data_IF_246353845076
#
_entry.id   IF_246353845076
#
_cell.length_a   1.000
_cell.length_b   1.000
_cell.length_c   1.000
_cell.angle_alpha   90.00
_cell.angle_beta   90.00
_cell.angle_gamma   90.00
#
_symmetry.space_group_name_H-M   'P 1'
#
loop_
_entity.id
_entity.type
_entity.pdbx_description
1 polymer ?
#
# COMPACT_ATOMS: atom_id res chain seq x y z
N UNK A 1 -41.84 -35.70 -42.91
CA UNK A 1 -40.92 -35.28 -41.45
C UNK A 1 -39.38 -35.61 -41.44
N UNK A 2 -38.86 -36.40 -42.28
CA UNK A 2 -37.20 -36.73 -42.96
C UNK A 2 -36.64 -35.43 -42.94
N UNK A 3 -37.47 -34.32 -44.33
CA UNK A 3 -36.76 -33.37 -44.34
C UNK A 3 -36.21 -31.88 -43.16
N UNK A 4 -37.71 -32.08 -42.34
CA UNK A 4 -37.47 -30.79 -41.68
C UNK A 4 -36.47 -31.43 -40.40
N UNK A 5 -36.50 -32.37 -40.39
CA UNK A 5 -35.28 -32.96 -39.20
C UNK A 5 -34.10 -32.86 -39.54
N UNK A 6 -33.67 -33.31 -41.24
CA UNK A 6 -32.40 -32.42 -42.15
C UNK A 6 -32.01 -31.01 -41.79
N UNK A 7 -33.16 -29.93 -42.19
CA UNK A 7 -33.21 -28.71 -42.01
C UNK A 7 -32.47 -28.10 -40.33
N UNK A 8 -33.07 -28.89 -39.59
CA UNK A 8 -33.03 -28.57 -37.91
C UNK A 8 -31.90 -28.96 -37.52
N UNK A 9 -31.31 -29.95 -37.95
CA UNK A 9 -29.49 -30.44 -37.63
C UNK A 9 -28.75 -29.40 -38.20
N UNK A 10 -29.19 -28.90 -39.41
CA UNK A 10 -27.97 -28.24 -40.54
C UNK A 10 -27.64 -26.66 -39.58
N UNK A 11 -29.18 -25.98 -38.97
CA UNK A 11 -28.90 -25.15 -38.31
C UNK A 11 -28.16 -25.35 -37.18
N UNK A 12 -28.81 -26.40 -36.39
CA UNK A 12 -28.02 -26.53 -34.92
C UNK A 12 -26.33 -26.52 -35.25
N UNK A 13 -26.15 -27.79 -36.29
CA UNK A 13 -25.06 -27.33 -37.10
C UNK A 13 -24.56 -26.07 -37.42
N UNK A 14 -25.19 -25.39 -37.76
CA UNK A 14 -24.55 -24.00 -38.54
C UNK A 14 -23.95 -23.01 -37.31
N UNK A 15 -24.91 -23.42 -35.86
CA UNK A 15 -24.85 -22.16 -34.89
C UNK A 15 -23.63 -22.76 -33.99
N UNK A 16 -22.99 -24.02 -33.83
CA UNK A 16 -21.98 -23.95 -32.92
C UNK A 16 -20.81 -22.86 -33.53
N UNK A 17 -20.34 -22.22 -32.84
CA UNK A 17 -18.89 -21.95 -33.31
C UNK A 17 -17.26 -22.41 -32.61
N UNK A 18 -17.31 -23.26 -33.01
CA UNK A 18 -15.68 -24.12 -32.35
C UNK A 18 -14.66 -22.98 -32.51
N UNK A 19 -13.95 -22.26 -33.45
CA UNK A 19 -13.14 -21.67 -33.21
C UNK A 19 -13.47 -20.42 -32.00
N UNK A 20 -14.65 -19.91 -31.34
CA UNK A 20 -14.53 -19.48 -30.52
C UNK A 20 -15.00 -20.29 -28.93
N UNK A 21 -15.13 -21.43 -28.89
CA UNK A 21 -15.10 -22.46 -27.77
C UNK A 21 -13.59 -22.67 -27.59
N UNK A 22 -12.76 -23.14 -28.49
CA UNK A 22 -11.22 -23.46 -28.69
C UNK A 22 -10.84 -21.84 -27.80
N UNK A 23 -10.94 -20.86 -28.36
CA UNK A 23 -10.05 -19.55 -28.16
C UNK A 23 -10.81 -19.26 -26.29
N UNK A 24 -11.83 -19.53 -26.13
CA UNK A 24 -12.15 -19.50 -24.26
C UNK A 24 -11.19 -20.64 -24.01
N UNK A 25 -11.45 -22.01 -24.28
CA UNK A 25 -10.74 -22.64 -23.24
C UNK A 25 -9.18 -22.40 -23.46
N UNK A 26 -8.60 -22.09 -24.15
CA UNK A 26 -7.28 -21.59 -24.14
C UNK A 26 -6.84 -20.45 -23.40
N UNK A 27 -8.06 -19.55 -23.46
CA UNK A 27 -7.46 -18.38 -22.92
C UNK A 27 -7.91 -18.12 -21.32
N UNK A 28 -9.08 -18.55 -20.77
CA UNK A 28 -9.05 -18.42 -19.37
C UNK A 28 -9.93 -19.93 -18.77
N UNK A 29 -9.70 -20.17 -17.73
CA UNK A 29 -9.86 -21.64 -17.00
C UNK A 29 -11.49 -21.25 -16.24
N UNK A 30 -11.78 -19.93 -15.70
CA UNK A 30 -13.48 -19.41 -15.33
C UNK A 30 -14.06 -19.20 -16.55
N UNK A 31 -13.47 -18.87 -17.50
CA UNK A 31 -14.43 -18.78 -18.73
C UNK A 31 -14.69 -19.76 -18.74
N UNK A 32 -13.86 -21.21 -19.25
CA UNK A 32 -14.15 -22.43 -19.46
C UNK A 32 -15.25 -23.24 -18.58
N UNK A 33 -14.64 -23.23 -17.41
CA UNK A 33 -15.79 -23.85 -16.24
C UNK A 33 -17.31 -22.78 -16.34
N UNK A 34 -17.62 -21.95 -17.08
CA UNK A 34 -18.57 -21.05 -16.90
C UNK A 34 -19.29 -21.91 -18.16
N UNK A 35 -18.90 -21.81 -19.21
CA UNK A 35 -19.25 -22.70 -20.28
C UNK A 35 -19.77 -24.03 -20.13
N UNK A 36 -18.74 -24.90 -19.46
CA UNK A 36 -19.05 -25.94 -19.24
C UNK A 36 -20.54 -26.21 -18.40
N UNK A 37 -20.35 -25.61 -17.42
CA UNK A 37 -21.27 -25.61 -16.34
C UNK A 37 -22.53 -25.25 -17.42
N UNK A 38 -23.07 -24.14 -18.07
CA UNK A 38 -23.84 -24.10 -18.45
C UNK A 38 -24.34 -24.98 -19.56
N UNK A 39 -23.33 -25.60 -20.30
CA UNK A 39 -23.94 -26.40 -21.20
C UNK A 39 -24.33 -27.78 -20.58
N UNK A 40 -23.53 -28.28 -19.54
CA UNK A 40 -24.20 -29.34 -19.22
C UNK A 40 -25.67 -29.37 -18.48
N UNK A 41 -25.51 -28.09 -17.83
CA UNK A 41 -27.23 -27.86 -16.82
C UNK A 41 -28.26 -27.64 -18.25
N UNK A 42 -27.83 -27.02 -19.32
CA UNK A 42 -29.15 -27.05 -20.68
C UNK A 42 -29.66 -28.58 -21.27
N UNK A 43 -28.75 -29.80 -21.08
CA UNK A 43 -28.66 -30.71 -20.95
C UNK A 43 -29.55 -31.55 -20.24
N UNK A 44 -29.74 -31.28 -19.01
CA UNK A 44 -29.79 -31.60 -17.47
C UNK A 44 -31.01 -31.46 -17.50
N UNK A 45 -31.77 -29.52 -17.56
CA UNK A 45 -32.44 -29.05 -17.10
C UNK A 45 -32.70 -27.77 -17.81
N UNK A 46 -34.70 -27.57 -17.53
CA UNK A 46 -35.10 -26.34 -18.67
C UNK A 46 -34.04 -25.46 -18.39
N UNK A 47 -34.24 -25.11 -19.95
CA UNK A 47 -33.41 -23.67 -20.42
C UNK A 47 -33.21 -22.01 -19.57
N UNK A 48 -34.42 -22.22 -19.04
CA UNK A 48 -34.17 -21.59 -18.11
C UNK A 48 -33.60 -21.32 -16.84
N UNK A 49 -33.43 -22.53 -16.05
CA UNK A 49 -32.79 -22.54 -15.39
C UNK A 49 -31.27 -22.62 -15.24
N UNK A 50 -30.81 -23.05 -16.35
CA UNK A 50 -29.48 -22.99 -17.39
C UNK A 50 -29.05 -21.52 -17.47
N UNK A 51 -29.40 -20.61 -17.73
CA UNK A 51 -29.06 -18.96 -18.33
C UNK A 51 -29.34 -18.67 -16.64
N UNK A 52 -29.98 -18.67 -15.95
CA UNK A 52 -30.01 -18.32 -14.61
C UNK A 52 -28.45 -18.68 -14.03
N UNK A 53 -28.72 -19.86 -13.66
CA UNK A 53 -27.18 -20.25 -13.39
C UNK A 53 -25.85 -20.14 -14.01
N UNK A 54 -25.96 -20.13 -15.35
CA UNK A 54 -24.62 -19.21 -16.03
C UNK A 54 -24.69 -17.61 -15.49
N UNK A 55 -25.52 -17.14 -15.91
CA UNK A 55 -25.41 -15.58 -15.59
C UNK A 55 -25.06 -15.12 -13.59
N UNK A 56 -25.76 -16.40 -12.94
CA UNK A 56 -25.32 -16.53 -11.35
C UNK A 56 -23.83 -16.26 -11.41
N UNK A 57 -23.24 -17.66 -11.97
CA UNK A 57 -21.86 -17.66 -12.06
C UNK A 57 -20.88 -17.15 -12.61
N UNK A 58 -20.93 -16.40 -13.58
CA UNK A 58 -20.82 -15.27 -13.92
C UNK A 58 -20.64 -14.11 -13.55
N UNK A 59 -21.52 -13.57 -12.96
CA UNK A 59 -21.93 -12.78 -11.39
C UNK A 59 -20.54 -12.88 -10.36
N UNK A 60 -21.01 -14.34 -9.40
CA UNK A 60 -20.11 -14.62 -8.66
C UNK A 60 -18.89 -14.34 -8.75
N UNK A 61 -17.92 -15.11 -10.18
CA UNK A 61 -16.74 -15.15 -10.64
C UNK A 61 -16.26 -13.66 -10.66
N UNK A 62 -16.89 -12.99 -11.77
CA UNK A 62 -16.78 -11.63 -11.35
C UNK A 62 -16.54 -10.68 -10.48
N UNK A 63 -17.24 -10.65 -9.34
CA UNK A 63 -17.26 -10.48 -8.09
C UNK A 63 -15.88 -11.15 -7.28
N UNK A 64 -15.72 -12.15 -7.42
CA UNK A 64 -14.77 -12.79 -6.59
C UNK A 64 -13.48 -12.72 -6.92
N UNK A 65 -12.91 -12.00 -8.46
CA UNK A 65 -12.18 -12.04 -9.14
C UNK A 65 -11.82 -10.09 -8.71
N UNK A 66 -12.81 -9.44 -8.72
CA UNK A 66 -12.65 -8.04 -8.22
C UNK A 66 -12.37 -8.09 -6.70
N UNK A 67 -12.50 -8.72 -6.00
CA UNK A 67 -12.27 -8.55 -4.95
C UNK A 67 -10.77 -8.82 -4.45
N UNK A 68 -10.37 -9.53 -4.97
CA UNK A 68 -8.89 -10.03 -4.83
C UNK A 68 -7.91 -9.05 -5.72
N UNK A 69 -7.62 -7.67 -5.07
CA UNK A 69 -6.56 -6.95 -6.17
C UNK A 69 -4.96 -7.74 -5.86
N UNK A 70 -4.40 -7.18 -6.68
CA UNK A 70 -3.11 -7.62 -6.70
C UNK A 70 -2.69 -7.36 -6.30
N UNK A 71 -1.56 -6.97 -5.10
CA UNK A 71 -0.63 -6.70 -4.20
C UNK A 71 0.95 -6.89 -4.70
N UNK A 72 1.65 -5.73 -5.58
CA UNK A 72 3.15 -6.31 -5.94
C UNK A 72 3.91 -5.23 -5.21
N UNK A 73 5.16 -6.11 -4.18
CA UNK A 73 5.87 -5.40 -3.96
C UNK A 73 6.95 -4.62 -4.96
N UNK A 74 7.26 -3.27 -4.47
CA UNK A 74 7.81 -2.46 -6.02
C UNK A 74 9.42 -2.40 -5.42
N UNK A 75 10.40 -2.02 -6.19
CA UNK A 75 11.65 -1.29 -5.67
C UNK A 75 12.19 -0.22 -6.37
N UNK A 76 12.20 1.33 -5.96
CA UNK A 76 12.98 1.95 -7.02
C UNK A 76 13.80 1.49 -7.99
N UNK A 77 14.41 1.83 -8.99
CA UNK A 77 14.88 1.05 -10.05
C UNK A 77 16.26 2.69 -10.02
N UNK A 78 17.33 2.47 -9.08
CA UNK A 78 18.53 3.23 -9.12
C UNK A 78 18.70 4.03 -10.11
N UNK A 79 19.25 3.42 -11.48
CA UNK A 79 19.17 3.64 -12.72
C UNK A 79 18.83 5.47 -12.73
N UNK A 80 17.44 5.74 -12.69
CA UNK A 80 16.66 6.79 -13.09
C UNK A 80 15.67 6.87 -11.87
N UNK A 81 15.52 7.85 -11.78
CA UNK A 81 14.79 8.63 -10.50
C UNK A 81 13.56 8.96 -10.93
N UNK A 82 13.60 9.42 -12.56
CA UNK A 82 12.22 9.19 -13.55
C UNK A 82 11.65 7.90 -13.80
N UNK A 83 12.46 6.81 -13.67
CA UNK A 83 11.40 5.71 -14.58
C UNK A 83 10.67 5.39 -13.04
N UNK A 84 9.59 4.27 -13.78
CA UNK A 84 8.36 3.64 -12.80
C UNK A 84 9.15 2.66 -11.77
N UNK A 85 8.10 2.61 -10.84
CA UNK A 85 8.74 1.38 -9.69
C UNK A 85 8.66 0.13 -10.41
N UNK A 86 9.66 -0.24 -10.99
CA UNK A 86 9.71 -2.27 -11.46
C UNK A 86 9.66 -2.90 -10.20
N UNK A 87 9.08 -4.46 -10.04
CA UNK A 87 9.43 -5.43 -9.82
C UNK A 87 10.08 -6.27 -10.19
N UNK A 88 11.82 -6.20 -9.52
CA UNK A 88 12.34 -7.09 -9.92
C UNK A 88 12.15 -8.11 -8.85
N UNK A 89 12.28 -9.71 -9.24
CA UNK A 89 12.13 -10.77 -7.87
C UNK A 89 13.40 -10.64 -7.34
N UNK A 90 13.16 -10.64 -6.39
CA UNK A 90 14.05 -11.11 -5.19
C UNK A 90 15.20 -10.35 -5.18
N UNK A 91 14.88 -8.95 -5.59
CA UNK A 91 15.56 -7.95 -5.20
C UNK A 91 14.99 -7.44 -3.99
N UNK A 92 16.35 -7.10 -3.10
CA UNK A 92 16.48 -6.77 -1.07
C UNK A 92 15.57 -5.29 -1.22
N UNK A 93 14.80 -4.97 -0.37
CA UNK A 93 14.07 -4.36 0.29
C UNK A 93 14.71 -3.67 1.12
N UNK A 94 14.05 -2.61 1.19
CA UNK A 94 14.48 -1.22 2.58
C UNK A 94 13.65 -1.86 3.95
N UNK A 95 14.73 -1.86 4.72
CA UNK A 95 14.39 -2.50 6.34
C UNK A 95 13.41 -1.53 7.12
N UNK A 96 13.39 -0.36 6.60
CA UNK A 96 12.41 0.81 6.83
C UNK A 96 11.46 1.07 5.96
N UNK A 97 11.42 1.27 5.01
CA UNK A 97 10.56 1.59 3.96
C UNK A 97 9.45 -0.06 3.21
N UNK A 98 8.33 0.05 3.27
CA UNK A 98 7.89 -0.68 2.10
C UNK A 98 7.39 0.01 1.35
N UNK A 99 7.80 -0.18 0.18
CA UNK A 99 6.53 -0.06 -1.38
C UNK A 99 5.75 -0.57 -1.65
N UNK A 100 4.97 -0.60 -2.21
CA UNK A 100 3.79 -1.42 -2.46
C UNK A 100 2.76 -0.71 -3.85
N UNK A 101 2.92 -1.52 -4.86
CA UNK A 101 1.39 -0.94 -5.33
C UNK A 101 0.30 -1.76 -5.35
N UNK A 102 -0.77 -1.72 -5.47
CA UNK A 102 -2.09 -1.61 -5.28
C UNK A 102 -2.94 -1.89 -6.62
N UNK A 103 -3.27 -2.86 -7.26
CA UNK A 103 -3.73 -2.57 -8.27
C UNK A 103 -5.13 -3.47 -7.94
N UNK A 104 -6.41 -2.57 -8.27
CA UNK A 104 -7.41 -2.86 -8.09
C UNK A 104 -8.50 -1.57 -7.17
N UNK A 105 -9.43 -1.68 -6.77
CA UNK A 105 -10.22 -0.70 -6.36
C UNK A 105 -9.80 -1.15 -4.95
N UNK A 106 -10.70 0.19 -4.23
CA UNK A 106 -10.24 0.41 -2.41
C UNK A 106 -11.53 0.58 -2.31
N UNK A 107 -12.57 -0.91 -1.80
CA UNK A 107 -13.95 -0.84 -1.21
C UNK A 107 -13.94 -2.04 -0.03
N UNK A 108 -14.98 -2.11 0.19
CA UNK A 108 -15.12 -3.01 1.42
C UNK A 108 -14.70 -4.06 1.05
N UNK A 109 -15.09 -5.01 -0.15
CA UNK A 109 -14.41 -6.30 -0.13
C UNK A 109 -13.38 -6.66 -0.18
N UNK A 110 -12.29 -5.51 -1.05
CA UNK A 110 -10.99 -5.38 -1.20
C UNK A 110 -9.74 -5.40 0.47
N UNK A 111 -10.51 -4.39 1.35
CA UNK A 111 -10.52 -4.19 2.15
C UNK A 111 -9.77 -5.05 3.13
N UNK A 112 -10.28 -6.13 3.57
CA UNK A 112 -9.87 -7.13 4.60
C UNK A 112 -8.58 -8.13 3.87
N UNK A 113 -8.42 -8.39 2.51
CA UNK A 113 -7.87 -9.06 2.25
C UNK A 113 -6.21 -8.01 2.46
N UNK A 114 -6.37 -6.58 1.85
CA UNK A 114 -5.29 -5.92 2.34
C UNK A 114 -4.74 -5.83 3.36
N UNK A 115 -4.95 -5.49 4.12
CA UNK A 115 -5.55 -5.52 5.48
C UNK A 115 -4.66 -6.50 6.51
N UNK A 116 -5.07 -8.05 5.84
CA UNK A 116 -4.21 -9.48 6.06
C UNK A 116 -3.26 -9.40 5.78
N UNK A 117 -2.83 -9.08 4.13
CA UNK A 117 -1.62 -8.51 3.61
C UNK A 117 -0.41 -8.08 4.12
N UNK A 118 -0.75 -6.47 4.55
CA UNK A 118 -0.15 -5.70 5.55
C UNK A 118 0.39 -6.53 6.60
N UNK A 119 -0.50 -6.98 7.40
CA UNK A 119 -0.14 -7.80 8.90
C UNK A 119 0.62 -8.52 8.57
N UNK A 120 0.51 -9.43 7.48
CA UNK A 120 1.69 -10.60 7.21
C UNK A 120 3.31 -9.63 7.16
N UNK A 121 3.24 -8.53 6.29
CA UNK A 121 4.53 -7.68 6.07
C UNK A 121 5.23 -7.10 7.14
N UNK A 122 4.43 -6.66 8.17
CA UNK A 122 4.81 -6.13 9.14
C UNK A 122 5.18 -7.27 9.90
N UNK A 123 4.47 -8.53 10.28
CA UNK A 123 4.86 -9.67 11.14
C UNK A 123 6.70 -10.12 10.56
N UNK A 124 6.52 -9.71 9.04
CA UNK A 124 8.04 -10.18 8.69
C UNK A 124 9.35 -9.56 9.03
N UNK A 125 8.77 -7.97 9.10
CA UNK A 125 10.12 -7.39 9.23
C UNK A 125 9.35 -5.04 9.81
N UNK A 126 9.17 -6.03 11.30
CA UNK A 126 8.51 -5.07 12.08
C UNK A 126 9.26 -4.01 12.16
N UNK A 127 10.51 -3.86 11.44
CA UNK A 127 11.35 -2.45 11.48
C UNK A 127 10.74 -1.27 9.72
N UNK A 128 10.05 -2.35 9.09
CA UNK A 128 9.22 -1.18 8.02
C UNK A 128 8.04 -0.46 8.59
N UNK A 129 8.38 0.59 9.53
CA UNK A 129 7.36 1.68 9.85
C UNK A 129 6.75 2.69 9.16
N UNK A 130 7.43 2.78 7.71
CA UNK A 130 6.51 3.59 6.79
C UNK A 130 6.19 2.68 5.64
N UNK A 131 5.53 2.53 4.70
CA UNK A 131 4.85 2.33 3.87
C UNK A 131 4.53 3.61 2.29
N UNK A 132 5.00 3.18 1.43
CA UNK A 132 4.63 4.32 0.31
C UNK A 132 4.01 3.58 -0.21
N UNK A 133 2.22 3.75 -0.63
CA UNK A 133 1.57 2.98 -1.51
C UNK A 133 1.29 3.75 -3.22
N UNK A 134 1.80 3.04 -3.38
CA UNK A 134 1.59 3.36 -5.57
C UNK A 134 0.05 2.99 -5.87
N UNK A 135 -0.31 4.18 -5.91
CA UNK A 135 -1.73 4.41 -5.99
C UNK A 135 -2.41 4.81 -6.94
N UNK A 136 -1.40 4.60 -8.29
CA UNK A 136 -1.71 5.50 -9.55
C UNK A 136 -2.86 4.19 -10.17
N UNK A 137 -3.08 3.21 -9.56
CA UNK A 137 -3.82 1.80 -10.51
C UNK A 137 -4.83 1.80 -9.37
N UNK A 138 -5.04 2.75 -8.54
CA UNK A 138 -6.45 2.79 -7.69
C UNK A 138 -7.49 3.18 -8.82
N UNK A 139 -8.41 2.40 -9.13
CA UNK A 139 -9.43 2.68 -10.07
C UNK A 139 -10.66 3.65 -8.96
N UNK A 140 -10.88 2.88 -7.69
CA UNK A 140 -12.51 3.36 -7.37
C UNK A 140 -11.97 3.60 -5.40
N UNK A 141 -12.60 4.08 -4.90
CA UNK A 141 -12.35 4.07 -3.40
C UNK A 141 -13.50 4.34 -2.65
N UNK A 142 -13.90 3.54 -1.90
CA UNK A 142 -15.46 3.47 -0.62
C UNK A 142 -15.13 4.35 0.69
N UNK A 143 -15.95 4.54 1.32
CA UNK A 143 -16.44 4.94 2.50
C UNK A 143 -15.13 3.83 3.43
N UNK A 144 -15.61 2.41 3.12
CA UNK A 144 -14.52 1.47 4.09
C UNK A 144 -13.00 1.59 3.45
N UNK A 145 -12.65 1.70 2.12
CA UNK A 145 -11.79 2.07 1.90
C UNK A 145 -10.67 2.97 2.27
N UNK A 146 -11.48 4.10 2.28
CA UNK A 146 -10.46 5.57 3.10
C UNK A 146 -11.04 4.93 4.62
N UNK A 147 -11.58 5.02 4.96
CA UNK A 147 -11.60 4.62 6.43
C UNK A 147 -10.20 3.44 6.81
N UNK A 148 -10.09 2.52 6.12
CA UNK A 148 -8.91 1.65 5.87
C UNK A 148 -7.29 2.55 5.89
N UNK A 149 -7.47 3.07 4.63
CA UNK A 149 -6.00 4.25 4.64
C UNK A 149 -6.02 4.91 5.82
N UNK A 150 -6.87 5.30 6.54
CA UNK A 150 -6.82 6.17 7.54
C UNK A 150 -6.52 5.64 8.87
N UNK A 151 -6.86 4.64 9.18
CA UNK A 151 -6.88 3.84 10.23
C UNK A 151 -5.57 3.02 9.95
N UNK A 152 -4.64 2.85 9.07
CA UNK A 152 -3.59 2.31 8.80
C UNK A 152 -2.22 3.11 8.77
N UNK A 153 -3.02 4.69 8.29
CA UNK A 153 -1.83 5.70 8.59
C UNK A 153 -1.80 6.37 10.11
N UNK A 154 -3.10 6.16 10.62
CA UNK A 154 -2.94 6.59 12.36
C UNK A 154 -2.02 5.38 13.65
N UNK A 155 -2.35 4.16 12.54
CA UNK A 155 -1.49 2.99 13.38
C UNK A 155 0.01 3.05 13.01
N UNK A 156 0.72 3.26 11.50
CA UNK A 156 2.12 3.88 11.19
C UNK A 156 2.34 4.90 11.92
N UNK A 157 1.53 5.68 12.27
CA UNK A 157 2.06 6.92 13.29
C UNK A 157 2.51 6.83 14.18
N UNK A 158 1.58 5.84 15.09
CA UNK A 158 1.96 5.54 16.30
C UNK A 158 3.15 4.54 16.40
N UNK A 159 3.69 3.86 15.63
CA UNK A 159 4.53 3.10 15.52
C UNK A 159 5.82 3.99 15.17
N UNK A 160 5.74 5.15 15.39
CA UNK A 160 6.76 6.18 14.72
C UNK A 160 6.96 6.35 12.78
N UNK A 161 6.45 5.65 12.11
CA UNK A 161 6.46 5.46 10.59
C UNK A 161 5.22 6.44 10.09
N UNK A 162 4.91 6.64 8.65
CA UNK A 162 3.75 7.04 8.11
C UNK A 162 3.50 6.26 7.10
N UNK A 163 2.32 7.03 6.63
CA UNK A 163 1.53 5.96 5.20
C UNK A 163 2.01 7.32 4.13
N UNK A 164 2.35 7.14 3.00
CA UNK A 164 2.19 7.96 2.01
C UNK A 164 1.72 7.27 0.25
N UNK A 165 1.19 7.85 -0.36
CA UNK A 165 0.46 8.26 -1.40
C UNK A 165 1.35 8.57 -2.62
N UNK A 166 1.62 7.96 -3.38
CA UNK A 166 2.01 8.15 -4.70
C UNK A 166 1.18 8.46 -6.21
N UNK A 167 0.94 9.17 -6.37
CA UNK A 167 0.49 9.40 -7.71
C UNK A 167 -1.19 8.87 -8.04
N UNK A 168 -1.45 9.17 -6.67
CA UNK A 168 -3.16 9.03 -6.64
C UNK A 168 -4.05 9.71 -8.01
N UNK A 169 -4.88 8.82 -8.06
CA UNK A 169 -5.67 9.69 -9.19
C UNK A 169 -6.62 10.87 -8.35
N UNK A 170 -7.16 11.85 -9.39
CA UNK A 170 -7.70 13.00 -8.88
C UNK A 170 -9.38 13.12 -8.21
N UNK A 171 -9.69 12.45 -8.81
CA UNK A 171 -10.91 11.72 -8.20
C UNK A 171 -10.85 10.95 -6.86
N UNK A 172 -9.69 10.38 -6.73
CA UNK A 172 -9.79 9.38 -5.74
C UNK A 172 -9.62 10.74 -4.27
N UNK A 173 -8.66 11.24 -4.73
CA UNK A 173 -7.89 12.47 -3.75
C UNK A 173 -8.91 13.51 -3.17
N UNK A 174 -9.89 13.72 -4.43
CA UNK A 174 -11.27 14.57 -4.11
C UNK A 174 -12.08 13.88 -3.46
N UNK A 175 -11.89 12.57 -3.23
CA UNK A 175 -12.79 11.93 -1.89
C UNK A 175 -12.52 11.20 -0.94
N UNK A 176 -11.27 11.67 -1.13
CA UNK A 176 -10.21 11.46 0.36
C UNK A 176 -10.44 12.57 1.14
N UNK A 177 -10.34 13.92 0.24
CA UNK A 177 -9.84 15.10 0.81
C UNK A 177 -11.66 15.64 1.62
N UNK A 178 -12.77 15.50 0.91
CA UNK A 178 -14.17 15.84 1.16
C UNK A 178 -14.71 14.45 2.29
N UNK A 179 -13.94 13.21 2.41
CA UNK A 179 -14.23 12.89 3.52
C UNK A 179 -13.48 13.30 5.31
N UNK A 180 -12.65 13.95 4.66
CA UNK A 180 -11.99 14.33 5.93
C UNK A 180 -10.35 13.71 6.29
N UNK A 181 -10.07 12.38 5.41
CA UNK A 181 -9.33 10.93 5.13
C UNK A 181 -7.78 12.18 5.24
N UNK A 182 -7.37 12.82 4.81
CA UNK A 182 -6.17 13.55 4.71
C UNK A 182 -5.71 13.78 5.88
N UNK A 183 -6.84 14.53 6.82
CA UNK A 183 -6.06 15.03 8.16
C UNK A 183 -4.95 13.69 9.00
N UNK A 184 -5.47 12.78 8.89
CA UNK A 184 -4.50 11.84 9.76
C UNK A 184 -3.51 11.25 8.12
N UNK A 185 -4.00 11.40 7.57
CA UNK A 185 -2.19 10.89 6.03
C UNK A 185 -1.56 11.49 6.51
N UNK A 186 -1.88 13.07 6.11
CA UNK A 186 -1.10 14.34 5.99
C UNK A 186 -1.23 14.51 4.47
N UNK A 187 -1.89 15.97 4.13
CA UNK A 187 -2.01 16.58 2.67
C UNK A 187 -0.32 16.44 2.14
N UNK A 188 1.07 16.49 3.17
CA UNK A 188 2.62 16.67 2.64
C UNK A 188 2.71 15.15 2.40
N UNK A 189 2.01 14.35 2.25
CA UNK A 189 2.18 12.83 2.47
C UNK A 189 1.47 12.28 0.90
N UNK A 190 1.12 13.54 0.57
CA UNK A 190 0.57 12.87 -1.29
C UNK A 190 1.69 13.23 -2.43
N UNK A 191 2.00 12.38 -3.31
CA UNK A 191 3.42 12.81 -3.76
C UNK A 191 2.79 12.18 -5.36
N UNK A 192 2.80 13.47 -6.31
CA UNK A 192 3.18 13.43 -7.85
C UNK A 192 4.67 12.86 -8.32
N UNK A 193 5.75 12.99 -7.61
CA UNK A 193 6.52 12.90 -8.15
C UNK A 193 7.65 12.03 -7.47
N UNK A 194 8.19 10.99 -8.10
CA UNK A 194 8.70 9.32 -7.65
C UNK A 194 9.64 10.02 -6.47
N UNK A 195 10.95 11.12 -6.98
CA UNK A 195 12.14 11.47 -6.39
C UNK A 195 11.51 13.06 -5.20
N UNK A 196 10.39 13.29 -5.30
CA UNK A 196 10.35 13.94 -3.79
C UNK A 196 9.49 13.30 -3.24
N UNK A 197 8.76 11.87 -3.25
CA UNK A 197 8.33 11.16 -2.77
C UNK A 197 9.80 10.58 -1.97
N UNK A 198 10.47 9.60 -2.15
CA UNK A 198 11.41 9.24 -1.78
C UNK A 198 12.52 9.94 -0.83
N UNK A 199 12.72 11.37 -1.84
CA UNK A 199 13.47 12.24 -0.90
C UNK A 199 12.58 12.57 0.96
N UNK A 200 11.41 13.35 0.31
CA UNK A 200 10.85 13.31 1.85
C UNK A 200 10.59 12.36 2.90
N UNK A 201 10.86 11.30 2.27
CA UNK A 201 10.60 9.57 3.09
C UNK A 201 11.66 9.48 3.71
N UNK A 202 12.99 9.43 2.87
CA UNK A 202 14.28 9.47 2.90
C UNK A 202 14.80 9.91 4.34
N UNK A 203 14.61 11.34 4.47
CA UNK A 203 14.29 12.55 5.40
C UNK A 203 13.88 11.80 6.61
N UNK A 204 12.63 11.28 6.79
CA UNK A 204 12.15 10.19 7.93
C UNK A 204 12.18 9.23 8.29
N UNK A 205 13.39 8.86 8.00
CA UNK A 205 14.12 7.32 8.13
C UNK A 205 14.88 7.87 9.64
N UNK A 206 14.93 6.64 10.33
CA UNK A 206 16.18 6.39 10.80
C UNK A 206 17.50 6.20 10.51
N UNK A 207 18.52 7.41 10.66
CA UNK A 207 19.84 7.36 9.93
C UNK A 207 20.44 6.42 10.51
N UNK A 208 20.75 6.31 11.76
CA UNK A 208 21.13 5.04 12.53
C UNK A 208 21.37 3.20 11.82
N UNK A 209 20.03 3.36 11.16
CA UNK A 209 19.87 1.77 10.96
C UNK A 209 20.23 2.11 9.15
N UNK A 210 20.27 3.27 8.99
CA UNK A 210 20.35 3.75 7.19
C UNK A 210 21.90 3.53 7.12
N UNK A 211 22.79 4.03 8.26
CA UNK A 211 24.01 3.64 7.95
C UNK A 211 24.65 2.31 8.06
N UNK A 212 24.00 1.60 8.90
CA UNK A 212 24.19 -0.08 9.06
C UNK A 212 23.71 -1.01 8.00
N UNK A 213 22.86 -0.15 6.55
CA UNK A 213 22.23 -0.65 5.95
C UNK A 213 23.02 -1.34 4.98
N UNK A 214 23.83 -2.54 4.58
CA UNK A 214 23.95 -2.77 3.35
C UNK A 214 23.14 -3.18 2.21
N UNK A 215 22.05 -2.58 1.79
CA UNK A 215 21.46 -2.62 0.67
C UNK A 215 21.07 -1.52 -0.41
N UNK A 216 21.22 -0.31 0.62
CA UNK A 216 21.41 1.14 -0.46
C UNK A 216 20.45 1.26 -1.63
N UNK A 217 19.67 1.07 -1.57
CA UNK A 217 18.31 0.58 -2.08
C UNK A 217 18.43 2.36 -3.20
N UNK A 218 18.06 2.91 -2.52
CA UNK A 218 17.23 4.60 -3.15
C UNK A 218 18.85 5.31 -3.42
N UNK A 219 18.45 6.24 -4.54
CA UNK A 219 19.90 7.21 -4.42
C UNK A 219 20.39 8.46 -4.08
N UNK A 220 19.46 8.36 -2.59
CA UNK A 220 19.35 9.49 -1.42
C UNK A 220 20.80 8.47 -0.50
N UNK A 221 20.20 7.24 -0.19
CA UNK A 221 21.24 6.50 0.18
C UNK A 221 22.84 6.33 0.12
N UNK A 222 23.35 6.64 -1.26
CA UNK A 222 24.58 6.66 -1.80
C UNK A 222 25.20 8.80 -1.72
N UNK A 223 24.44 9.34 -1.33
CA UNK A 223 24.81 10.71 -1.23
C UNK A 223 25.03 11.21 0.14
N UNK A 224 24.39 10.24 0.67
CA UNK A 224 24.59 10.17 2.51
C UNK A 224 26.40 9.29 3.15
N UNK A 225 26.50 8.69 2.26
CA UNK A 225 28.10 8.54 2.02
C UNK A 225 28.92 9.64 2.08
N UNK A 226 29.15 10.67 1.32
CA UNK A 226 29.81 11.79 1.37
C UNK A 226 29.22 13.02 2.49
N UNK A 227 28.24 12.67 3.32
CA UNK A 227 28.36 13.68 4.39
C UNK A 227 29.81 12.87 5.57
N UNK A 228 30.72 14.35 5.52
CA UNK A 228 31.55 13.96 6.96
C UNK A 228 30.78 13.58 8.10
N UNK A 229 31.11 12.31 8.30
CA UNK A 229 31.07 11.65 10.07
C UNK A 229 31.54 12.64 10.86
N UNK A 230 29.93 12.97 11.53
CA UNK A 230 29.95 14.14 12.92
C UNK A 230 30.51 13.04 13.47
N UNK A 231 32.03 13.22 14.76
CA UNK A 231 32.73 12.45 15.10
C UNK A 231 31.50 12.48 16.08
N UNK A 232 31.12 11.03 16.58
CA UNK A 232 30.08 10.76 17.64
C UNK A 232 30.88 10.71 18.48
N UNK A 233 31.20 11.81 19.41
CA UNK A 233 31.63 12.63 21.07
C UNK A 233 31.32 11.05 21.49
N UNK A 234 33.07 10.52 21.81
CA UNK A 234 32.43 9.32 23.25
C UNK A 234 31.99 10.18 24.34
N UNK A 235 30.65 9.55 24.69
CA UNK A 235 30.31 9.42 25.81
C UNK A 235 31.90 9.22 27.23
N UNK A 236 32.56 10.06 27.46
CA UNK A 236 33.71 9.94 28.86
C UNK A 236 32.78 10.00 29.83
N UNK A 237 32.14 8.76 30.47
CA UNK A 237 31.86 8.78 32.13
C UNK A 237 33.31 9.03 32.72
N UNK A 238 33.20 9.72 33.70
CA UNK A 238 34.25 10.02 34.72
C UNK A 238 33.81 8.48 35.86
N UNK A 239 34.65 8.00 36.05
CA UNK A 239 34.90 7.63 37.68
C UNK A 239 36.04 7.74 38.14
N UNK A 240 35.86 9.08 38.96
CA UNK A 240 35.84 8.64 40.85
C UNK A 240 37.05 8.65 41.31
N UNK A 241 37.01 8.91 42.74
CA UNK A 241 38.05 9.51 43.83
C UNK A 241 38.49 10.62 44.46
N UNK A 242 38.39 11.01 45.50
CA UNK A 242 39.00 11.35 46.90
C UNK A 242 38.56 13.12 47.19
N UNK A 243 37.61 13.24 48.08
CA UNK A 243 37.60 13.95 49.35
C UNK A 243 38.11 14.97 49.76
N UNK A 244 37.93 15.42 51.03
CA UNK A 244 37.10 17.18 51.19
C UNK A 244 37.87 17.93 52.19
N UNK A 245 37.86 19.23 51.69
CA UNK A 245 38.20 19.97 52.75
C UNK A 245 37.28 21.40 52.80
N UNK A 246 36.63 21.62 53.87
CA UNK A 246 36.25 22.90 54.20
C UNK A 246 36.51 24.04 53.84
N UNK A 247 35.85 24.91 54.26
CA UNK A 247 34.89 26.28 54.65
C UNK A 247 34.89 27.53 53.50
N UNK A 248 33.45 27.55 53.40
CA UNK A 248 33.15 29.20 53.93
C UNK A 248 32.11 29.72 53.57
N UNK A 249 30.92 30.19 54.43
CA UNK A 249 29.96 30.76 53.77
C UNK A 249 30.13 32.29 53.59
N UNK A 250 29.32 32.75 52.40
CA UNK A 250 29.22 34.51 51.66
C UNK A 250 27.59 33.93 51.32
N UNK A 251 26.59 34.38 52.20
CA UNK A 251 25.92 35.86 51.61
C UNK A 251 24.62 35.93 50.81
N UNK A 252 23.25 36.18 51.04
CA UNK A 252 22.10 36.12 50.27
C UNK A 252 21.78 37.38 49.63
N UNK A 253 21.58 37.43 48.39
CA UNK A 253 21.21 38.47 47.55
C UNK A 253 19.60 38.79 47.77
N UNK A 254 19.47 39.59 47.95
CA UNK A 254 18.38 40.61 48.57
C UNK A 254 17.20 40.38 47.18
N UNK A 255 16.10 39.84 47.30
CA UNK A 255 14.79 39.99 46.54
C UNK A 255 14.00 41.24 46.72
N UNK A 256 13.51 41.96 45.16
CA UNK A 256 13.01 42.99 45.85
C UNK A 256 11.27 42.77 45.45
N UNK A 257 10.81 43.46 46.87
CA UNK A 257 9.15 43.41 46.96
C UNK A 257 8.17 43.50 45.81
N UNK A 258 7.07 43.10 46.16
CA UNK A 258 5.91 43.17 45.03
C UNK A 258 4.82 44.59 45.00
N UNK A 259 5.12 45.24 43.60
CA UNK A 259 3.94 46.07 44.04
C UNK A 259 2.67 45.67 43.49
N UNK A 260 2.09 46.32 44.09
CA UNK A 260 0.73 46.49 44.33
C UNK A 260 -0.47 47.28 43.41
N UNK A 261 -1.75 46.77 43.48
CA UNK A 261 -2.28 47.00 42.34
C UNK A 261 -3.34 48.41 42.05
N UNK A 262 -2.71 49.11 41.05
CA UNK A 262 -3.47 50.26 40.96
C UNK A 262 -5.15 50.11 40.38
N UNK A 263 -6.22 50.50 41.42
CA UNK A 263 -8.06 50.32 40.45
C UNK A 263 -7.61 51.63 39.74
N UNK A 264 -8.60 50.94 38.35
CA UNK A 264 -9.45 52.09 37.89
C UNK A 264 -10.37 51.11 37.31
#
# INVERSE_FOLDING_TARGET
>A
TSALAGLLLLVAWSLIDFQHIRKIIRTSRSETAILASTFITTLLVDLEFAILLGVGLSLFLFVMNSTRPRIHSRIPDRSLPNSKFNTIPGAQECPQLKILRLDGSLYFGSVYHIEKMLSIFRQREPRQKHLLLVSYSINQIDISGAEFLNQEATRRRSEGGGLYLYRTKEHVEAFLRRGGYLSHIGEENLFAKKGQAIATIYERLDKSICAQCKRSIFFECHSADTLPQTPTVPATAPQEQAQPASTKPAQPVPIPAPTAPRKA
#
